data_IF_998949021169
#
_entry.id   IF_998949021169
#
_cell.length_a   1.000
_cell.length_b   1.000
_cell.length_c   1.000
_cell.angle_alpha   90.00
_cell.angle_beta   90.00
_cell.angle_gamma   90.00
#
_symmetry.space_group_name_H-M   'P 1'
#
loop_
_entity.id
_entity.type
_entity.pdbx_description
1 polymer ?
#
# COMPACT_ATOMS: atom_id res chain seq x y z
N UNK A 1 17.11 -31.80 -0.59
CA UNK A 1 17.75 -30.25 -1.07
C UNK A 1 17.33 -29.97 -1.53
N UNK A 2 16.11 -28.33 -1.31
CA UNK A 2 15.65 -27.95 -2.34
C UNK A 2 16.42 -27.25 -3.50
N UNK A 3 15.81 -26.95 -4.88
CA UNK A 3 17.11 -26.76 -5.60
C UNK A 3 16.88 -25.09 -5.95
N UNK A 4 18.07 -24.40 -5.57
CA UNK A 4 18.09 -22.94 -5.30
C UNK A 4 17.06 -21.88 -6.42
N UNK A 5 16.95 -22.55 -7.75
CA UNK A 5 15.82 -21.53 -8.30
C UNK A 5 14.25 -21.46 -7.73
N UNK A 6 13.84 -22.64 -7.35
CA UNK A 6 12.95 -22.65 -6.22
C UNK A 6 12.39 -21.83 -5.01
N UNK A 7 14.08 -21.93 -4.24
CA UNK A 7 14.09 -20.96 -3.29
C UNK A 7 14.14 -19.47 -3.62
N UNK A 8 14.83 -18.87 -4.59
CA UNK A 8 14.62 -17.86 -5.20
C UNK A 8 12.81 -17.18 -5.87
N UNK A 9 12.84 -18.30 -6.42
CA UNK A 9 11.39 -17.73 -6.55
C UNK A 9 10.66 -17.65 -5.57
N UNK A 10 10.05 -18.57 -4.53
CA UNK A 10 9.35 -18.45 -3.58
C UNK A 10 9.29 -17.22 -2.79
N UNK A 11 10.64 -16.43 -2.70
CA UNK A 11 10.86 -15.21 -1.65
C UNK A 11 10.84 -14.20 -2.53
N UNK A 12 10.71 -14.44 -3.98
CA UNK A 12 9.95 -12.98 -4.85
C UNK A 12 8.86 -12.95 -5.32
N UNK A 13 8.65 -14.14 -5.44
CA UNK A 13 7.21 -14.57 -6.12
C UNK A 13 5.82 -13.43 -5.46
N UNK A 14 5.67 -13.07 -3.68
CA UNK A 14 4.54 -12.66 -2.93
C UNK A 14 4.37 -10.90 -3.55
N UNK A 15 5.44 -10.31 -4.21
CA UNK A 15 5.29 -9.06 -3.98
C UNK A 15 3.57 -8.89 -4.43
N UNK A 16 3.14 -9.09 -5.11
CA UNK A 16 1.70 -8.54 -5.39
C UNK A 16 0.60 -9.30 -4.32
N UNK A 17 0.55 -10.39 -4.08
CA UNK A 17 -0.28 -11.09 -2.99
C UNK A 17 -0.12 -9.70 -1.53
N UNK A 18 1.07 -9.63 -1.02
CA UNK A 18 1.91 -8.44 0.08
C UNK A 18 1.19 -7.38 -0.45
N UNK A 19 1.22 -6.72 -1.59
CA UNK A 19 0.99 -5.44 -1.93
C UNK A 19 -0.85 -5.33 -2.17
N UNK A 20 -1.24 -6.74 -2.73
CA UNK A 20 -2.78 -6.54 -2.67
C UNK A 20 -3.08 -6.74 -0.98
N UNK A 21 -2.50 -7.47 0.18
CA UNK A 21 -2.90 -7.55 1.37
C UNK A 21 -2.94 -6.45 2.08
N UNK A 22 -2.15 -5.15 1.88
CA UNK A 22 -1.75 -4.15 2.63
C UNK A 22 -2.90 -3.28 1.83
N UNK A 23 -3.03 -3.08 0.60
CA UNK A 23 -4.06 -1.96 0.23
C UNK A 23 -5.58 -2.50 0.92
N UNK A 24 -5.68 -4.24 0.87
CA UNK A 24 -7.13 -4.68 1.52
C UNK A 24 -7.41 -4.71 3.23
N UNK A 25 -6.08 -4.19 3.66
CA UNK A 25 -6.25 -4.95 5.02
C UNK A 25 -6.69 -3.95 6.21
N UNK A 26 -7.15 -2.85 5.66
CA UNK A 26 -7.80 -2.09 6.82
C UNK A 26 -8.08 -0.30 6.42
N UNK A 27 -7.66 -0.01 5.43
CA UNK A 27 -7.91 1.29 4.23
C UNK A 27 -8.51 0.88 3.43
N UNK A 28 -9.15 -0.05 2.52
CA UNK A 28 -9.51 0.39 1.36
C UNK A 28 -10.30 0.89 1.27
N UNK A 29 -10.19 2.14 0.52
CA UNK A 29 -11.56 3.14 0.00
C UNK A 29 -12.72 2.19 -0.96
N UNK A 30 -12.20 1.65 -1.53
CA UNK A 30 -12.77 0.48 -2.60
C UNK A 30 -13.67 -0.34 -1.89
N UNK A 31 -13.36 -0.75 -0.77
CA UNK A 31 -14.17 -1.65 -0.08
C UNK A 31 -14.88 -0.86 0.98
N UNK A 32 -14.23 0.04 1.56
CA UNK A 32 -15.85 0.68 2.15
C UNK A 32 -16.99 1.28 1.78
N UNK A 33 -16.74 1.75 0.36
CA UNK A 33 -17.96 2.50 -0.27
C UNK A 33 -18.28 1.75 -1.50
N UNK A 34 -19.52 0.80 -1.73
CA UNK A 34 -19.79 0.39 -3.07
C UNK A 34 -20.41 1.62 -3.92
N UNK A 35 -20.47 1.89 -4.94
CA UNK A 35 -20.58 2.49 -5.84
C UNK A 35 -21.68 1.77 -6.81
N UNK A 36 -23.09 2.71 -7.36
CA UNK A 36 -23.58 2.06 -8.62
C UNK A 36 -23.20 2.38 -9.70
N UNK A 37 -22.71 3.00 -9.86
CA UNK A 37 -21.46 3.24 -11.81
C UNK A 37 -20.13 2.93 -11.16
N UNK A 38 -19.34 2.46 -11.81
CA UNK A 38 -18.26 1.14 -11.71
C UNK A 38 -16.79 1.86 -11.94
N UNK A 39 -16.80 3.25 -13.05
CA UNK A 39 -15.87 3.99 -13.00
C UNK A 39 -15.41 4.83 -11.28
N UNK A 40 -16.60 4.99 -10.70
CA UNK A 40 -16.29 5.46 -8.83
C UNK A 40 -15.35 4.18 -8.39
N UNK A 41 -15.69 3.03 -8.18
CA UNK A 41 -15.04 2.10 -7.75
C UNK A 41 -13.60 2.07 -8.46
N UNK A 42 -13.48 1.96 -9.79
CA UNK A 42 -11.98 2.30 -10.62
C UNK A 42 -11.18 2.98 -9.70
N UNK A 43 -11.68 4.62 -9.68
CA UNK A 43 -11.37 6.14 -9.50
C UNK A 43 -10.84 5.59 -7.86
N UNK A 44 -11.61 4.67 -6.87
CA UNK A 44 -10.97 4.50 -5.73
C UNK A 44 -9.76 3.33 -5.80
N UNK A 45 -10.13 2.16 -6.42
CA UNK A 45 -8.99 1.76 -6.45
C UNK A 45 -7.67 2.28 -6.90
N UNK A 46 -7.57 2.75 -7.85
CA UNK A 46 -6.23 3.59 -8.09
C UNK A 46 -5.88 4.90 -7.17
N UNK A 47 -6.79 5.17 -6.47
CA UNK A 47 -6.08 6.01 -5.07
C UNK A 47 -5.75 5.27 -4.12
N UNK A 48 -6.15 4.07 -3.90
CA UNK A 48 -5.76 3.27 -2.83
C UNK A 48 -4.64 2.69 -3.10
N UNK A 49 -4.38 2.31 -4.35
CA UNK A 49 -3.02 2.13 -4.78
C UNK A 49 -2.05 2.88 -4.78
N UNK A 50 -2.13 4.16 -5.12
CA UNK A 50 -1.58 5.13 -5.28
C UNK A 50 -1.00 6.04 -3.48
N UNK A 51 -1.63 5.36 -3.07
CA UNK A 51 -1.57 5.37 -1.20
C UNK A 51 -0.38 4.81 -0.95
N UNK A 52 -0.77 3.37 -1.66
CA UNK A 52 0.44 2.27 -0.87
C UNK A 52 1.44 2.53 -1.37
N UNK A 53 1.46 2.48 -3.30
CA UNK A 53 2.64 3.19 -3.28
C UNK A 53 3.67 4.65 -2.54
N UNK A 54 2.92 5.88 -2.10
CA UNK A 54 3.35 6.94 -1.96
C UNK A 54 3.97 6.64 -0.10
N UNK A 55 3.02 5.29 0.42
CA UNK A 55 3.76 4.76 1.82
C UNK A 55 5.41 4.22 1.13
N UNK A 56 5.61 3.41 0.52
CA UNK A 56 6.88 2.74 -0.15
C UNK A 56 7.48 3.56 -0.19
N UNK A 57 7.41 4.98 -1.47
CA UNK A 57 8.63 5.87 -1.30
C UNK A 57 9.05 6.72 0.08
N UNK A 58 7.52 6.74 0.71
CA UNK A 58 7.75 7.66 2.16
C UNK A 58 8.91 6.73 3.06
N UNK A 59 8.85 5.73 3.40
CA UNK A 59 9.50 4.38 4.08
C UNK A 59 10.68 4.35 3.33
N UNK A 60 10.82 4.18 1.97
CA UNK A 60 11.80 4.21 1.35
C UNK A 60 13.00 5.24 1.41
N UNK A 61 12.21 6.43 1.24
CA UNK A 61 13.68 7.77 1.64
C UNK A 61 13.36 7.86 3.55
N UNK A 62 12.73 7.84 4.08
CA UNK A 62 13.11 7.85 5.65
C UNK A 62 13.83 6.57 6.04
N UNK A 63 14.55 5.78 5.26
CA UNK A 63 15.22 4.34 5.10
C UNK A 63 16.64 4.94 5.06
N UNK A 64 16.62 5.87 4.28
CA UNK A 64 18.16 6.12 3.32
C UNK A 64 18.34 6.94 4.14
N UNK A 65 17.17 7.92 5.20
CA UNK A 65 18.03 9.00 6.16
C UNK A 65 18.17 8.47 7.16
N UNK A 66 18.33 7.27 7.36
CA UNK A 66 18.63 6.64 9.03
C UNK A 66 17.50 6.27 9.34
N UNK A 67 16.44 6.71 9.21
CA UNK A 67 15.22 7.21 10.32
C UNK A 67 14.49 5.56 10.02
N UNK A 68 13.54 5.18 11.11
CA UNK A 68 13.00 3.80 10.95
C UNK A 68 11.48 4.16 10.24
N UNK A 69 11.21 2.81 9.96
CA UNK A 69 10.00 2.95 9.03
C UNK A 69 8.92 3.24 9.89
N UNK A 70 8.13 3.88 8.99
CA UNK A 70 6.88 4.35 9.66
C UNK A 70 5.98 3.15 9.17
N UNK A 71 4.72 3.32 10.69
CA UNK A 71 3.88 2.14 10.75
C UNK A 71 2.71 2.76 9.54
N UNK A 72 1.61 2.12 8.35
CA UNK A 72 0.77 2.46 7.64
C UNK A 72 -0.42 3.02 8.39
N UNK A 73 -0.41 2.89 9.89
CA UNK A 73 -1.50 3.70 10.32
C UNK A 73 -1.47 5.02 10.57
N UNK A 74 -0.04 5.23 10.64
CA UNK A 74 0.54 6.76 11.38
C UNK A 74 0.81 7.22 10.09
N UNK A 75 1.33 7.08 9.03
CA UNK A 75 1.37 7.57 7.30
C UNK A 75 -0.01 8.05 6.95
N UNK A 76 -1.15 7.14 7.40
CA UNK A 76 -2.56 7.51 6.98
C UNK A 76 -3.11 8.45 8.17
N UNK A 77 -3.08 8.85 9.06
CA UNK A 77 -3.07 9.70 9.96
C UNK A 77 -2.76 10.89 9.31
N UNK A 78 -1.06 11.12 9.44
CA UNK A 78 -0.77 12.42 8.49
C UNK A 78 -1.14 12.73 7.56
N UNK A 79 -1.25 11.82 6.46
CA UNK A 79 -1.85 11.86 4.82
C UNK A 79 -3.51 12.91 4.81
N UNK A 80 -3.79 12.23 6.17
CA UNK A 80 -5.61 12.60 6.21
C UNK A 80 -5.54 14.13 6.90
N UNK A 81 -4.54 14.21 7.76
CA UNK A 81 -4.73 15.80 8.44
C UNK A 81 -4.10 16.83 7.62
N UNK A 82 -2.90 16.48 6.61
CA UNK A 82 -2.49 16.81 5.04
C UNK A 82 -3.20 17.74 4.25
N UNK A 83 -4.27 16.40 4.33
CA UNK A 83 -5.69 16.44 2.90
C UNK A 83 -6.68 17.39 3.59
N UNK A 84 -6.93 17.25 4.89
CA UNK A 84 -8.19 18.15 5.35
C UNK A 84 -7.86 19.38 6.09
N UNK A 85 -6.64 19.91 6.05
CA UNK A 85 -5.74 21.28 6.82
C UNK A 85 -5.63 22.40 5.17
N UNK A 86 -6.14 21.63 3.98
CA UNK A 86 -6.44 22.85 2.71
C UNK A 86 -8.24 23.38 3.15
#
# INVERSE_FOLDING_TARGET
MCPRFVKDYQTFMGGVDVHDQLRLQRYSLQLARRYKKYYKSLFLGLMDLAIVNAFIIYNARRTADGKSKVSHVSFMKQLHLELCQL
#
